data_IF_373536077741
#
_entry.id   IF_373536077741
#
_cell.length_a   1.000
_cell.length_b   1.000
_cell.length_c   1.000
_cell.angle_alpha   90.00
_cell.angle_beta   90.00
_cell.angle_gamma   90.00
#
_symmetry.space_group_name_H-M   'P 1'
#
loop_
_entity.id
_entity.type
_entity.pdbx_description
1 polymer ?
#
# COMPACT_ATOMS: atom_id res chain seq x y z
N UNK A 1 23.35 -14.30 12.06
CA UNK A 1 23.43 -13.51 10.61
C UNK A 1 21.80 -13.36 10.58
N UNK A 2 20.50 -13.55 11.61
CA UNK A 2 19.19 -13.06 11.09
C UNK A 2 18.88 -12.07 11.74
N UNK A 3 19.30 -11.18 12.35
CA UNK A 3 18.85 -10.40 13.23
C UNK A 3 19.12 -9.35 12.20
N UNK A 4 20.33 -9.15 11.71
CA UNK A 4 20.55 -8.14 10.61
C UNK A 4 19.69 -7.83 9.43
N UNK A 5 19.56 -9.14 8.78
CA UNK A 5 18.40 -9.11 7.37
C UNK A 5 16.88 -8.90 8.12
N UNK A 6 16.49 -8.72 9.20
CA UNK A 6 15.23 -8.24 9.22
C UNK A 6 15.23 -6.59 10.02
N UNK A 7 17.09 -6.39 10.21
CA UNK A 7 16.53 -4.65 10.61
C UNK A 7 16.99 -3.52 8.92
N UNK A 8 17.41 -4.56 7.78
CA UNK A 8 17.36 -3.88 6.79
C UNK A 8 16.18 -4.05 5.80
N UNK A 9 15.40 -4.85 6.44
CA UNK A 9 14.15 -5.41 5.44
C UNK A 9 12.94 -3.94 6.00
N UNK A 10 12.73 -4.04 6.99
CA UNK A 10 11.99 -3.01 7.85
C UNK A 10 11.26 -1.40 7.56
N UNK A 11 12.74 -0.94 6.56
CA UNK A 11 13.07 -0.25 6.19
C UNK A 11 12.74 0.29 4.37
N UNK A 12 12.08 -1.13 4.12
CA UNK A 12 12.28 -0.99 2.34
C UNK A 12 11.17 -0.63 1.78
N UNK A 13 10.44 -0.07 2.49
CA UNK A 13 9.20 0.16 1.52
C UNK A 13 8.45 0.91 2.55
N UNK A 14 8.64 1.62 3.45
CA UNK A 14 7.80 2.88 4.54
C UNK A 14 8.17 4.52 3.69
N UNK A 15 7.14 4.67 2.62
CA UNK A 15 6.69 5.88 2.12
C UNK A 15 7.39 6.84 3.00
N UNK A 16 8.44 7.54 3.51
CA UNK A 16 8.81 8.52 4.10
C UNK A 16 7.38 9.87 4.13
N UNK A 17 6.67 9.96 5.02
CA UNK A 17 5.36 10.36 5.06
C UNK A 17 6.00 12.19 5.62
N UNK A 18 5.73 12.42 4.78
CA UNK A 18 6.27 14.62 5.08
C UNK A 18 5.79 14.29 6.53
N UNK A 19 6.45 15.46 7.49
CA UNK A 19 5.62 16.10 8.30
C UNK A 19 4.82 16.98 7.83
N UNK A 20 3.52 17.38 9.06
CA UNK A 20 2.84 18.31 8.46
C UNK A 20 3.51 19.86 8.57
N UNK A 21 2.87 20.21 7.51
CA UNK A 21 2.81 22.12 7.29
C UNK A 21 2.45 22.76 8.71
N UNK A 22 3.09 24.41 8.89
CA UNK A 22 2.34 25.04 9.48
C UNK A 22 0.88 25.19 9.32
N UNK A 23 0.65 25.03 8.18
CA UNK A 23 -0.90 25.48 7.92
C UNK A 23 -1.45 24.51 7.93
N UNK A 24 -0.72 22.74 7.88
CA UNK A 24 -1.68 21.60 8.10
C UNK A 24 -2.20 22.00 9.82
N UNK A 25 -1.20 22.03 10.62
CA UNK A 25 -1.59 22.13 11.83
C UNK A 25 -2.48 23.01 12.57
N UNK A 26 -2.20 24.40 11.62
CA UNK A 26 -3.34 25.78 11.91
C UNK A 26 -4.88 25.35 11.51
N UNK A 27 -5.03 24.52 10.35
CA UNK A 27 -6.04 23.90 10.18
C UNK A 27 -6.66 22.71 11.46
N UNK A 28 -5.78 22.24 12.04
CA UNK A 28 -6.51 21.36 13.56
C UNK A 28 -6.81 22.19 14.41
N UNK A 29 -5.57 22.76 14.99
CA UNK A 29 -5.29 23.54 16.22
C UNK A 29 -6.33 24.87 16.20
N UNK A 30 -6.66 25.51 15.29
CA UNK A 30 -7.56 26.68 14.91
C UNK A 30 -8.39 26.60 13.82
N UNK A 31 -9.55 25.74 13.62
CA UNK A 31 -10.68 25.19 12.13
C UNK A 31 -11.54 26.61 12.34
N UNK A 32 -11.40 27.36 11.58
CA UNK A 32 -12.60 28.41 11.16
C UNK A 32 -13.79 27.46 11.53
N UNK A 33 -14.44 28.44 12.56
CA UNK A 33 -15.51 27.86 13.04
C UNK A 33 -16.73 28.53 11.84
N UNK A 34 -18.01 26.93 11.78
CA UNK A 34 -19.33 27.37 10.55
C UNK A 34 -20.09 26.76 11.63
N UNK A 35 -21.50 27.31 11.19
CA UNK A 35 -22.27 26.29 11.88
C UNK A 35 -22.30 24.98 10.20
N UNK A 36 -22.34 23.85 11.16
CA UNK A 36 -22.40 22.99 10.07
C UNK A 36 -23.95 22.36 9.52
N UNK A 37 -24.56 22.61 10.34
CA UNK A 37 -25.62 22.04 10.01
C UNK A 37 -26.40 22.94 8.91
N UNK A 38 -26.30 24.23 9.10
CA UNK A 38 -26.86 25.56 7.84
C UNK A 38 -26.00 24.83 6.71
N UNK A 39 -24.48 24.78 6.57
CA UNK A 39 -23.49 24.46 5.10
C UNK A 39 -24.00 23.01 5.06
N UNK A 40 -24.28 21.94 5.34
CA UNK A 40 -24.96 20.89 4.87
C UNK A 40 -26.28 20.96 4.17
N UNK A 41 -27.45 22.38 4.30
CA UNK A 41 -28.75 22.53 4.18
C UNK A 41 -28.31 23.55 2.69
N UNK A 42 -27.45 24.33 3.01
CA UNK A 42 -26.98 25.56 1.71
C UNK A 42 -25.98 24.91 0.40
N UNK A 43 -25.30 24.05 0.87
CA UNK A 43 -24.35 23.80 -0.46
C UNK A 43 -25.31 22.21 -0.80
N UNK A 44 -24.46 22.47 -1.78
CA UNK A 44 -25.23 21.11 -2.32
C UNK A 44 -24.63 19.88 -2.39
N UNK A 45 -25.28 18.67 -2.56
CA UNK A 45 -24.10 17.26 -1.62
C UNK A 45 -22.83 17.00 -2.91
N UNK A 46 -23.36 17.04 -4.42
CA UNK A 46 -22.12 17.05 -5.02
C UNK A 46 -20.97 18.24 -5.01
N UNK A 47 -21.02 18.91 -3.99
CA UNK A 47 -19.84 19.91 -3.94
C UNK A 47 -19.18 19.67 -2.63
N UNK A 48 -19.20 18.27 -1.86
CA UNK A 48 -18.75 18.22 -0.26
C UNK A 48 -17.77 17.37 -0.60
N UNK A 49 -16.87 18.22 -2.06
CA UNK A 49 -15.30 17.44 -2.59
C UNK A 49 -14.16 17.54 -1.87
N UNK A 50 -13.35 16.50 -1.54
CA UNK A 50 -11.66 16.77 -1.51
C UNK A 50 -10.77 16.76 -2.80
N UNK A 51 -9.79 17.71 -2.70
CA UNK A 51 -8.58 17.54 -4.00
C UNK A 51 -7.75 16.29 -3.70
N UNK A 52 -7.35 15.89 -4.45
CA UNK A 52 -6.13 14.99 -4.27
C UNK A 52 -4.91 15.34 -2.97
N UNK A 53 -4.54 16.77 -3.30
CA UNK A 53 -3.60 17.71 -2.30
C UNK A 53 -4.47 17.90 -0.65
N UNK A 54 -5.57 17.56 -0.90
CA UNK A 54 -6.63 17.56 0.78
C UNK A 54 -6.20 16.07 1.42
N UNK A 55 -6.37 15.16 0.53
CA UNK A 55 -6.06 13.98 1.14
C UNK A 55 -4.35 13.39 1.00
N UNK A 56 -3.61 14.13 0.44
CA UNK A 56 -2.13 14.18 1.70
C UNK A 56 -2.06 14.98 2.43
N UNK A 57 -2.44 15.70 2.42
CA UNK A 57 -2.36 16.77 3.72
C UNK A 57 -3.44 15.88 4.97
N UNK A 58 -4.40 15.26 4.97
CA UNK A 58 -5.39 14.49 5.55
C UNK A 58 -3.92 12.99 5.56
N UNK A 59 -3.71 12.66 5.31
CA UNK A 59 -2.66 11.64 5.59
C UNK A 59 -1.32 11.58 6.31
N UNK A 60 -0.78 13.04 6.31
CA UNK A 60 0.66 13.63 7.07
C UNK A 60 -0.02 14.16 8.64
N UNK A 61 -2.03 14.80 8.96
CA UNK A 61 -1.87 15.24 9.17
C UNK A 61 -2.17 13.77 10.62
N UNK A 62 -2.87 12.97 9.42
CA UNK A 62 -3.19 11.71 10.56
C UNK A 62 -2.08 11.11 11.25
N UNK A 63 -1.05 10.95 10.19
CA UNK A 63 0.42 10.31 10.87
C UNK A 63 1.37 11.08 12.00
N UNK A 64 0.89 12.55 11.96
CA UNK A 64 1.48 13.31 13.30
C UNK A 64 0.97 13.18 14.21
N UNK A 65 -1.16 12.58 14.30
CA UNK A 65 -1.66 12.82 15.25
C UNK A 65 -1.54 11.22 15.66
N UNK A 66 -0.93 10.36 15.05
CA UNK A 66 -0.35 8.88 15.31
C UNK A 66 0.47 9.04 16.19
N UNK A 67 1.21 9.55 15.92
CA UNK A 67 3.14 10.03 16.53
C UNK A 67 3.07 10.68 17.88
N UNK A 68 1.91 11.49 17.76
CA UNK A 68 1.75 12.34 18.97
C UNK A 68 1.01 11.26 20.10
N UNK A 69 0.14 10.44 19.74
CA UNK A 69 -0.77 9.45 20.83
C UNK A 69 -1.88 9.88 20.92
N UNK A 70 -2.69 11.14 19.83
CA UNK A 70 -3.99 11.43 19.88
C UNK A 70 -4.55 10.27 19.34
N UNK A 71 -3.88 9.87 17.92
CA UNK A 71 -4.53 8.67 17.88
C UNK A 71 -4.42 7.19 18.26
N UNK A 72 -4.76 6.45 18.88
CA UNK A 72 -3.65 5.37 19.78
C UNK A 72 -4.91 3.82 19.24
N UNK A 73 -4.42 2.60 19.33
CA UNK A 73 -4.75 1.33 18.72
C UNK A 73 -5.64 0.97 19.81
N UNK A 74 -6.88 0.10 19.44
CA UNK A 74 -7.49 -0.44 20.29
C UNK A 74 -8.42 -1.64 19.86
N UNK A 75 -8.85 -2.38 20.43
CA UNK A 75 -9.25 -3.92 20.43
C UNK A 75 -9.79 -3.93 19.00
N UNK A 76 -10.68 -3.30 18.50
CA UNK A 76 -10.91 -3.51 17.34
C UNK A 76 -10.05 -3.06 16.18
N UNK A 77 -9.22 -2.16 16.45
CA UNK A 77 -7.94 -2.04 15.31
C UNK A 77 -6.34 -1.79 16.12
N UNK A 78 -5.73 -2.84 16.01
CA UNK A 78 -4.21 -3.11 16.50
C UNK A 78 -3.72 -2.74 15.56
N UNK A 79 -3.59 -1.39 15.04
CA UNK A 79 -2.52 -0.89 14.05
C UNK A 79 -1.53 -0.57 15.09
N UNK A 80 0.19 -0.51 14.25
CA UNK A 80 1.34 -0.14 15.04
C UNK A 80 1.75 1.17 14.71
N UNK A 81 1.91 2.42 15.64
CA UNK A 81 1.65 3.70 15.23
C UNK A 81 3.62 4.06 14.24
N UNK A 82 3.95 2.57 14.28
CA UNK A 82 5.13 2.63 13.48
C UNK A 82 4.99 2.18 11.81
N UNK A 83 3.89 1.99 11.60
CA UNK A 83 3.72 1.44 10.21
C UNK A 83 2.75 2.32 9.19
N UNK A 84 4.02 2.91 8.25
CA UNK A 84 3.66 3.98 7.87
C UNK A 84 2.43 3.31 6.15
N UNK A 85 2.55 2.29 6.31
CA UNK A 85 2.20 1.57 4.73
C UNK A 85 0.42 1.38 4.87
N UNK A 86 -0.14 1.02 6.26
CA UNK A 86 -1.70 0.58 6.60
C UNK A 86 -2.38 1.56 7.14
N UNK A 87 -1.65 1.57 8.69
CA UNK A 87 -2.01 2.90 9.88
C UNK A 87 -3.54 2.55 9.95
N UNK A 88 -3.85 3.43 11.02
CA UNK A 88 -5.14 3.20 11.43
C UNK A 88 -6.70 3.14 10.35
N UNK A 89 -7.61 2.05 10.68
CA UNK A 89 -8.37 1.70 10.13
C UNK A 89 -8.97 3.28 9.75
N UNK A 90 -10.28 3.65 9.41
CA UNK A 90 -11.04 4.86 8.87
C UNK A 90 -12.07 4.52 10.27
N UNK A 91 -12.60 3.73 10.85
CA UNK A 91 -13.44 4.12 11.58
C UNK A 91 -12.64 4.39 12.86
N UNK A 92 -11.28 4.06 13.33
CA UNK A 92 -10.75 4.76 13.93
C UNK A 92 -10.01 6.13 13.86
N UNK A 93 -10.04 6.46 12.68
CA UNK A 93 -9.46 8.11 12.30
C UNK A 93 -10.81 8.93 11.98
N UNK A 94 -12.09 8.27 12.31
CA UNK A 94 -13.06 8.91 12.03
C UNK A 94 -13.38 9.52 13.46
N UNK A 95 -13.41 8.27 14.34
CA UNK A 95 -14.10 8.18 15.88
C UNK A 95 -12.79 9.42 16.80
N UNK A 96 -11.50 9.28 16.47
CA UNK A 96 -10.44 10.11 17.81
C UNK A 96 -9.71 10.88 16.68
N UNK A 97 -10.06 11.17 15.28
CA UNK A 97 -9.41 12.50 14.91
C UNK A 97 -10.40 13.39 14.41
N UNK A 98 -11.24 12.97 13.06
CA UNK A 98 -12.22 13.80 12.30
C UNK A 98 -13.21 14.20 13.33
N UNK A 99 -13.91 13.42 13.88
CA UNK A 99 -14.97 14.16 14.35
C UNK A 99 -14.44 15.41 15.77
N UNK A 100 -13.41 14.87 16.46
CA UNK A 100 -13.22 16.18 17.39
C UNK A 100 -12.78 17.28 16.32
N UNK A 101 -11.85 17.19 15.36
CA UNK A 101 -11.68 18.32 14.84
C UNK A 101 -12.52 19.27 14.25
N UNK A 102 -13.21 18.28 13.71
CA UNK A 102 -14.75 18.79 12.83
C UNK A 102 -15.83 19.66 14.00
N UNK A 103 -16.14 18.83 15.24
CA UNK A 103 -16.70 19.51 16.26
C UNK A 103 -16.59 21.17 16.44
N UNK A 104 -14.94 20.99 16.55
CA UNK A 104 -13.92 22.00 16.93
C UNK A 104 -14.52 23.17 15.85
N UNK A 105 -14.91 23.03 14.75
CA UNK A 105 -15.21 23.71 13.36
C UNK A 105 -16.47 23.92 13.17
N UNK A 106 -17.44 23.49 14.49
CA UNK A 106 -18.86 23.78 14.36
C UNK A 106 -19.54 22.50 13.70
N UNK A 107 -19.20 21.41 13.39
CA UNK A 107 -19.50 19.75 13.38
C UNK A 107 -20.15 20.04 11.71
N UNK A 108 -19.43 20.80 10.69
CA UNK A 108 -18.99 20.81 9.20
C UNK A 108 -18.83 19.26 8.94
N UNK A 109 -18.43 19.25 7.88
CA UNK A 109 -17.61 17.70 7.58
C UNK A 109 -16.04 18.31 7.45
N UNK A 110 -15.23 17.34 6.84
CA UNK A 110 -14.07 17.53 6.37
C UNK A 110 -13.90 18.25 5.57
N UNK A 111 -14.40 18.02 4.33
CA UNK A 111 -14.84 18.45 3.08
C UNK A 111 -15.07 19.67 3.04
N UNK A 112 -16.46 20.52 3.39
CA UNK A 112 -16.46 21.88 3.66
C UNK A 112 -15.70 22.36 4.85
N UNK A 113 -15.12 22.04 6.04
CA UNK A 113 -14.72 22.96 6.56
C UNK A 113 -13.07 23.05 5.43
N UNK A 114 -12.46 22.19 4.75
CA UNK A 114 -11.60 23.07 3.98
C UNK A 114 -12.15 23.70 2.70
N UNK A 115 -13.83 23.82 2.24
CA UNK A 115 -13.96 24.05 0.93
C UNK A 115 -15.38 24.65 1.69
N UNK A 116 -15.25 25.81 2.29
CA UNK A 116 -16.47 26.40 2.84
C UNK A 116 -17.93 26.47 1.55
N UNK A 117 -17.31 27.11 0.70
CA UNK A 117 -18.58 27.37 -0.52
C UNK A 117 -18.42 25.98 -1.79
N UNK A 118 -18.03 25.05 -1.21
CA UNK A 118 -18.30 23.55 -1.33
C UNK A 118 -17.13 23.10 -3.14
N UNK A 119 -16.88 21.91 -3.39
CA UNK A 119 -16.18 21.66 -4.27
C UNK A 119 -16.62 20.56 -5.03
N UNK A 120 -17.08 20.56 -6.29
CA UNK A 120 -17.98 20.09 -6.92
C UNK A 120 -16.62 18.51 -7.42
N UNK A 121 -17.49 17.14 -7.15
CA UNK A 121 -16.89 16.73 -7.40
C UNK A 121 -16.87 15.54 -8.66
N UNK A 122 -15.96 15.58 -9.27
CA UNK A 122 -15.67 14.75 -10.52
C UNK A 122 -15.59 13.45 -10.48
N UNK A 123 -14.90 12.91 -9.26
CA UNK A 123 -14.62 11.33 -9.26
C UNK A 123 -15.49 10.69 -7.60
N UNK A 124 -15.99 9.74 -8.05
CA UNK A 124 -16.58 8.98 -6.66
C UNK A 124 -15.90 8.33 -6.09
N UNK A 125 -15.48 7.77 -4.70
CA UNK A 125 -14.84 6.74 -4.47
C UNK A 125 -15.60 5.97 -3.31
N UNK A 126 -15.45 4.68 -3.70
CA UNK A 126 -16.04 3.67 -2.82
C UNK A 126 -15.36 3.02 -2.11
N UNK A 127 -15.44 3.27 -1.04
CA UNK A 127 -14.39 2.07 -0.10
C UNK A 127 -14.18 1.79 1.07
N UNK A 128 -13.68 0.96 1.92
CA UNK A 128 -14.54 -0.23 3.38
C UNK A 128 -14.16 0.90 4.39
N UNK A 129 -14.92 0.97 5.43
CA UNK A 129 -13.69 1.73 6.48
C UNK A 129 -13.05 0.90 7.46
N UNK A 130 -13.07 -0.37 7.64
CA UNK A 130 -11.63 -1.42 7.74
C UNK A 130 -10.46 -1.28 7.35
N UNK A 131 -10.54 -0.53 6.59
CA UNK A 131 -9.12 0.00 5.70
C UNK A 131 -7.98 0.96 6.08
N UNK A 132 -7.03 0.70 6.13
CA UNK A 132 -5.83 1.35 6.65
C UNK A 132 -5.86 2.67 6.48
N UNK A 133 -5.76 3.92 6.75
CA UNK A 133 -5.81 5.52 5.89
C UNK A 133 -4.70 5.61 5.64
N UNK A 134 -3.57 5.33 5.53
CA UNK A 134 -2.51 5.45 4.49
C UNK A 134 -2.38 4.62 3.36
N UNK A 135 -2.66 3.06 3.78
CA UNK A 135 -2.77 2.52 2.43
C UNK A 135 -3.77 2.94 1.07
N UNK A 136 -5.72 3.70 1.85
CA UNK A 136 -6.68 4.25 1.14
C UNK A 136 -5.91 5.35 0.02
N UNK A 137 -5.09 6.31 1.00
CA UNK A 137 -4.93 7.67 0.17
C UNK A 137 -3.67 7.40 -0.65
N UNK A 138 -2.59 6.45 -0.53
CA UNK A 138 -1.77 5.48 -1.43
C UNK A 138 -1.90 5.19 -2.29
N UNK A 139 -3.47 4.36 -1.98
CA UNK A 139 -4.28 3.91 -3.83
C UNK A 139 -4.85 4.81 -4.52
N UNK A 140 -5.09 5.98 -3.91
CA UNK A 140 -6.19 6.88 -4.51
C UNK A 140 -5.19 8.09 -5.06
N UNK A 141 -4.07 7.60 -4.25
CA UNK A 141 -3.13 9.13 -5.13
C UNK A 141 -2.26 8.59 -6.50
N UNK A 142 -1.59 7.07 -6.70
CA UNK A 142 -1.36 6.18 -7.63
C UNK A 142 -2.48 5.84 -8.60
N UNK A 143 -3.52 5.87 -8.44
CA UNK A 143 -4.96 5.57 -9.46
C UNK A 143 -5.73 6.99 -9.51
N UNK A 144 -5.56 8.38 -9.12
CA UNK A 144 -6.02 9.21 -9.25
C UNK A 144 -6.41 9.15 -10.69
N UNK A 145 -8.09 9.87 -11.00
CA UNK A 145 -8.09 9.73 -12.52
C UNK A 145 -7.64 11.35 -13.25
N UNK A 146 -6.45 10.93 -14.47
CA UNK A 146 -6.51 11.97 -14.83
C UNK A 146 -7.42 13.06 -15.62
N UNK A 147 -6.80 14.34 -14.88
CA UNK A 147 -7.72 15.76 -15.13
C UNK A 147 -9.19 15.43 -14.15
N UNK A 148 -8.71 14.65 -13.11
CA UNK A 148 -10.24 14.48 -11.90
C UNK A 148 -9.07 15.30 -10.96
N UNK A 149 -10.61 16.56 -10.36
CA UNK A 149 -9.99 17.79 -9.50
C UNK A 149 -10.18 17.58 -8.03
N UNK A 150 -11.41 16.95 -8.11
CA UNK A 150 -12.02 16.63 -6.49
C UNK A 150 -12.80 15.12 -6.59
N UNK A 151 -12.72 14.78 -5.41
CA UNK A 151 -13.16 13.59 -5.01
C UNK A 151 -14.26 13.47 -4.05
N UNK A 152 -15.58 12.62 -4.09
CA UNK A 152 -16.32 12.54 -3.30
C UNK A 152 -15.91 11.35 -2.35
N UNK A 153 -15.64 11.51 -1.17
CA UNK A 153 -15.01 10.23 0.03
C UNK A 153 -15.99 10.09 1.62
N UNK A 154 -16.96 9.61 1.32
CA UNK A 154 -17.87 9.34 2.50
C UNK A 154 -17.48 9.51 4.04
N UNK A 155 -16.41 9.32 4.57
CA UNK A 155 -15.81 10.04 5.89
C UNK A 155 -15.19 11.29 5.90
N UNK A 156 -15.00 11.78 4.74
CA UNK A 156 -14.40 13.18 4.14
C UNK A 156 -15.30 14.10 4.31
N UNK A 157 -16.76 13.65 3.71
CA UNK A 157 -17.56 14.76 2.92
C UNK A 157 -18.48 14.66 3.76
N UNK A 158 -19.09 13.76 4.22
CA UNK A 158 -20.30 13.81 5.07
C UNK A 158 -19.97 14.19 6.73
N UNK A 159 -21.31 15.23 7.02
CA UNK A 159 -20.95 15.15 8.41
C UNK A 159 -20.78 14.45 9.38
N UNK A 160 -20.05 14.01 10.20
CA UNK A 160 -19.62 12.46 11.03
C UNK A 160 -20.65 12.97 12.27
N UNK A 161 -20.59 14.50 12.99
CA UNK A 161 -21.31 14.98 14.17
C UNK A 161 -22.14 15.24 14.01
N UNK A 162 -23.05 15.23 12.94
CA UNK A 162 -24.26 15.76 12.51
C UNK A 162 -25.24 14.16 12.33
N UNK A 163 -26.71 14.42 13.11
CA UNK A 163 -27.28 13.41 12.46
C UNK A 163 -28.14 12.84 11.17
N UNK A 164 -27.64 12.67 10.67
CA UNK A 164 -27.68 11.73 8.97
C UNK A 164 -28.68 10.98 8.76
N UNK A 165 -29.39 10.63 9.52
CA UNK A 165 -30.47 9.23 9.28
C UNK A 165 -31.68 10.16 8.57
N UNK A 166 -31.75 11.56 8.24
CA UNK A 166 -32.93 11.97 7.25
C UNK A 166 -31.70 12.35 5.93
N UNK A 167 -30.54 12.27 5.81
CA UNK A 167 -29.97 12.15 4.68
C UNK A 167 -29.77 10.80 4.12
N UNK A 168 -29.62 10.12 4.78
CA UNK A 168 -29.81 8.92 4.09
C UNK A 168 -31.04 7.54 4.32
N UNK A 169 -32.09 8.30 4.59
CA UNK A 169 -33.67 7.54 4.79
C UNK A 169 -34.15 7.10 3.18
N UNK A 170 -33.45 7.99 2.17
CA UNK A 170 -34.12 7.47 0.55
C UNK A 170 -32.52 7.44 0.09
N UNK A 171 -32.13 6.29 -0.21
CA UNK A 171 -30.95 5.87 -0.73
C UNK A 171 -30.61 6.82 -1.98
N UNK A 172 -31.30 6.74 -2.80
CA UNK A 172 -31.13 7.54 -3.68
C UNK A 172 -30.97 8.93 -3.92
N UNK A 173 -31.64 9.65 -3.43
CA UNK A 173 -31.46 10.86 -2.36
C UNK A 173 -30.65 11.28 -1.86
N UNK A 174 -29.61 10.13 -1.15
CA UNK A 174 -28.13 10.52 -0.55
C UNK A 174 -27.64 11.09 -1.40
N UNK A 175 -26.54 11.93 0.03
CA UNK A 175 -25.12 12.51 -0.60
C UNK A 175 -24.52 11.77 -1.00
N UNK A 176 -24.63 10.35 -1.13
CA UNK A 176 -23.48 9.40 -1.63
C UNK A 176 -23.98 9.25 -3.15
N UNK A 177 -25.45 9.13 -3.43
CA UNK A 177 -26.02 9.00 -4.29
C UNK A 177 -26.21 10.42 -5.05
N UNK A 178 -25.94 11.15 -4.66
CA UNK A 178 -26.38 12.76 -5.31
C UNK A 178 -24.65 12.76 -5.91
N UNK A 179 -23.53 13.10 -5.43
CA UNK A 179 -22.24 12.91 -5.35
C UNK A 179 -21.51 12.12 -6.33
N UNK A 180 -22.83 10.85 -6.34
CA UNK A 180 -22.15 9.90 -7.25
C UNK A 180 -22.74 10.10 -8.96
N UNK A 181 -23.75 10.57 -8.88
CA UNK A 181 -24.92 10.97 -9.97
C UNK A 181 -24.13 12.22 -10.91
N UNK A 182 -23.47 12.80 -10.27
CA UNK A 182 -22.89 14.09 -10.56
C UNK A 182 -21.35 13.74 -11.02
N UNK A 183 -20.18 12.59 -10.65
CA UNK A 183 -19.39 12.49 -10.94
C UNK A 183 -19.63 11.70 -12.01
N UNK A 184 -17.51 12.20 -13.30
CA UNK A 184 -17.72 11.25 -14.25
C UNK A 184 -17.40 10.38 -14.45
N UNK A 185 -16.73 9.65 -13.11
CA UNK A 185 -16.51 8.30 -12.86
C UNK A 185 -16.14 7.68 -11.48
N UNK A 186 -16.31 6.58 -10.98
CA UNK A 186 -16.04 5.60 -9.60
C UNK A 186 -14.50 5.24 -9.40
N UNK A 187 -13.86 5.41 -8.69
CA UNK A 187 -12.98 4.82 -8.22
C UNK A 187 -13.29 3.90 -7.06
N UNK A 188 -12.85 2.66 -7.16
CA UNK A 188 -12.78 1.96 -5.84
C UNK A 188 -11.50 1.53 -5.48
N UNK A 189 -11.77 1.36 -4.19
CA UNK A 189 -10.46 0.94 -3.11
C UNK A 189 -10.38 0.03 -2.50
N UNK A 190 -9.79 -1.19 -3.10
CA UNK A 190 -9.85 -2.43 -2.73
C UNK A 190 -8.88 -2.28 -1.18
N UNK A 191 -8.96 -2.97 -0.58
CA UNK A 191 -8.20 -3.02 1.04
C UNK A 191 -7.63 -4.47 1.06
N UNK A 192 -6.83 -4.64 1.57
CA UNK A 192 -6.00 -5.90 2.46
C UNK A 192 -6.72 -6.79 3.58
N UNK A 193 -7.84 -5.93 3.90
CA UNK A 193 -8.37 -6.47 5.30
C UNK A 193 -9.85 -6.80 5.22
N UNK A 194 -10.49 -6.96 4.35
CA UNK A 194 -12.16 -6.71 3.60
C UNK A 194 -12.16 -6.76 2.57
N UNK A 195 -13.01 -7.70 1.86
CA UNK A 195 -13.85 -7.09 0.73
C UNK A 195 -14.68 -6.11 0.62
N UNK A 196 -14.59 -4.79 0.47
CA UNK A 196 -15.40 -3.42 0.11
C UNK A 196 -16.84 -3.58 0.23
N UNK A 197 -17.23 -4.85 -0.51
CA UNK A 197 -18.74 -5.21 -1.31
C UNK A 197 -19.18 -6.25 -0.08
N UNK A 198 -18.51 -6.49 1.37
CA UNK A 198 -19.42 -7.00 2.44
C UNK A 198 -20.00 -5.02 3.20
N UNK A 199 -19.92 -4.38 2.64
CA UNK A 199 -20.91 -3.48 3.22
C UNK A 199 -21.82 -2.68 2.32
N UNK A 200 -23.05 -2.97 2.29
CA UNK A 200 -23.97 -2.45 1.66
C UNK A 200 -24.13 -1.23 0.97
N UNK A 201 -23.32 -0.66 1.27
CA UNK A 201 -23.31 1.04 0.85
C UNK A 201 -22.89 1.07 -0.60
N UNK A 202 -21.12 -0.07 -0.46
CA UNK A 202 -20.42 0.01 -1.65
C UNK A 202 -21.12 -0.83 -2.08
N UNK A 203 -21.88 -1.54 -2.43
CA UNK A 203 -22.70 -2.91 -2.92
C UNK A 203 -24.05 -1.89 -3.79
N UNK A 204 -24.09 -0.79 -3.24
CA UNK A 204 -25.46 -0.13 -3.55
C UNK A 204 -24.29 0.87 -4.51
N UNK A 205 -23.58 1.47 -4.22
CA UNK A 205 -22.89 2.75 -5.22
C UNK A 205 -22.22 1.59 -6.23
N UNK A 206 -22.08 0.67 -6.35
CA UNK A 206 -21.80 -0.07 -7.55
C UNK A 206 -22.65 -0.70 -8.35
N UNK A 207 -23.78 -1.10 -7.78
CA UNK A 207 -25.27 -1.58 -8.63
C UNK A 207 -25.81 0.37 -9.40
N UNK A 208 -25.51 1.53 -8.75
CA UNK A 208 -25.77 2.67 -9.29
C UNK A 208 -25.00 3.23 -10.36
N UNK A 209 -23.48 2.92 -10.46
CA UNK A 209 -22.68 2.89 -10.99
C UNK A 209 -22.88 2.10 -12.56
N UNK A 210 -23.20 1.26 -12.27
CA UNK A 210 -23.36 0.47 -13.61
C UNK A 210 -24.80 0.56 -14.04
N UNK A 211 -25.54 0.75 -13.09
CA UNK A 211 -26.88 1.59 -14.13
C UNK A 211 -26.97 2.66 -15.05
N UNK A 212 -26.22 3.72 -14.24
CA UNK A 212 -25.61 4.73 -15.12
C UNK A 212 -24.94 4.67 -15.90
N UNK A 213 -24.00 3.26 -16.58
CA UNK A 213 -22.96 3.34 -17.59
C UNK A 213 -21.42 4.20 -17.21
N UNK A 214 -21.34 4.37 -15.90
CA UNK A 214 -20.63 5.12 -15.52
C UNK A 214 -19.19 4.51 -15.89
N UNK A 215 -17.54 4.78 -15.53
CA UNK A 215 -16.82 4.19 -15.76
C UNK A 215 -16.15 4.17 -14.80
N UNK A 216 -15.63 2.64 -14.42
CA UNK A 216 -15.46 2.29 -12.95
C UNK A 216 -13.79 2.03 -13.22
N UNK A 217 -12.76 2.48 -12.42
CA UNK A 217 -11.91 1.82 -12.16
C UNK A 217 -11.55 1.43 -10.74
N UNK A 218 -10.52 0.08 -10.69
CA UNK A 218 -10.08 -0.58 -9.48
C UNK A 218 -8.62 0.44 -9.08
N UNK A 219 -8.45 1.17 -8.09
CA UNK A 219 -7.12 1.42 -7.51
C UNK A 219 -6.01 0.60 -7.40
N UNK A 220 -5.12 0.59 -7.89
CA UNK A 220 -3.79 -0.09 -7.76
C UNK A 220 -2.99 0.22 -6.39
N UNK A 221 -2.21 -0.81 -5.83
CA UNK A 221 -1.42 -0.81 -4.58
C UNK A 221 -0.11 0.54 -6.03
N UNK A 222 0.42 1.14 -4.87
CA UNK A 222 1.46 2.03 -5.54
C UNK A 222 2.69 1.29 -6.53
N UNK A 223 2.99 1.92 -7.38
CA UNK A 223 3.79 0.77 -8.06
C UNK A 223 5.30 0.87 -7.25
N UNK A 224 5.96 0.08 -6.73
CA UNK A 224 7.70 0.36 -6.24
C UNK A 224 8.41 1.34 -6.93
N UNK A 225 9.06 2.36 -6.25
CA UNK A 225 9.94 3.24 -7.18
C UNK A 225 11.21 2.28 -7.09
N UNK A 226 11.65 3.32 -8.53
CA UNK A 226 13.02 2.53 -8.74
C UNK A 226 14.43 2.19 -7.51
N UNK A 227 13.77 3.34 -6.67
CA UNK A 227 15.02 3.25 -5.36
C UNK A 227 15.18 1.60 -4.56
N UNK A 228 13.13 1.00 -4.73
CA UNK A 228 13.36 -0.24 -4.34
C UNK A 228 13.66 -1.02 -4.96
N UNK A 229 13.11 -0.55 -6.24
CA UNK A 229 14.03 -2.10 -7.22
C UNK A 229 15.33 -2.27 -7.33
N UNK A 230 15.72 -0.83 -7.00
CA UNK A 230 17.30 -0.65 -7.12
C UNK A 230 18.32 -1.61 -6.14
N UNK A 231 17.06 -0.95 -4.80
CA UNK A 231 17.97 -2.04 -3.32
C UNK A 231 17.68 -3.63 -3.36
N UNK A 232 16.67 -3.97 -3.94
CA UNK A 232 16.56 -5.41 -4.41
C UNK A 232 17.58 -5.94 -4.89
N UNK A 233 17.45 -4.81 -6.23
CA UNK A 233 19.09 -5.25 -7.29
C UNK A 233 20.08 -5.25 -6.48
N UNK A 234 20.31 -4.22 -5.62
CA UNK A 234 21.55 -4.32 -4.68
C UNK A 234 21.82 -5.57 -3.74
N UNK A 235 20.94 -6.11 -3.37
CA UNK A 235 20.94 -7.39 -2.12
C UNK A 235 21.00 -8.67 -3.24
N UNK A 236 20.28 -8.48 -4.22
CA UNK A 236 20.43 -9.77 -5.07
C UNK A 236 22.18 -10.23 -5.98
N UNK A 237 22.61 -8.66 -5.95
CA UNK A 237 23.99 -8.39 -6.82
C UNK A 237 25.37 -9.17 -5.67
N UNK A 238 24.86 -8.30 -4.16
CA UNK A 238 25.49 -9.02 -3.26
C UNK A 238 25.62 -9.94 -2.63
N UNK A 239 24.46 -10.88 -2.33
CA UNK A 239 23.83 -12.06 -2.39
C UNK A 239 25.29 -12.80 -3.21
N UNK A 240 24.93 -13.17 -4.47
CA UNK A 240 25.96 -13.12 -5.77
C UNK A 240 26.88 -13.09 -5.46
N UNK A 241 27.35 -11.54 -5.33
CA UNK A 241 28.61 -11.69 -4.82
C UNK A 241 29.55 -12.25 -3.86
N UNK A 242 28.94 -12.48 -2.98
CA UNK A 242 29.65 -12.98 -1.54
C UNK A 242 29.28 -14.60 -1.77
N UNK A 243 28.66 -15.10 -2.51
CA UNK A 243 28.68 -16.43 -3.40
C UNK A 243 29.73 -16.56 -4.15
N UNK A 244 30.00 -15.84 -4.87
CA UNK A 244 31.37 -16.24 -5.71
C UNK A 244 32.90 -16.23 -4.64
N UNK A 245 32.43 -14.89 -3.89
CA UNK A 245 33.92 -14.78 -3.12
C UNK A 245 34.15 -15.67 -2.21
N UNK A 246 32.85 -16.74 -1.41
CA UNK A 246 32.82 -17.85 -0.90
C UNK A 246 33.44 -19.25 -2.04
N UNK A 247 32.87 -19.04 -2.85
CA UNK A 247 33.22 -20.48 -4.18
C UNK A 247 34.79 -20.11 -4.45
N UNK A 248 35.62 -18.60 -4.52
CA UNK A 248 36.96 -18.52 -4.84
C UNK A 248 37.60 -19.07 -3.65
N UNK A 249 37.67 -18.10 -2.22
CA UNK A 249 37.89 -19.07 -1.07
C UNK A 249 37.75 -20.25 -0.77
N UNK A 250 37.16 -20.89 -1.13
CA UNK A 250 37.33 -22.47 -0.83
C UNK A 250 38.42 -22.78 -2.11
N UNK A 251 37.85 -22.70 -3.50
CA UNK A 251 38.97 -22.88 -4.42
C UNK A 251 40.26 -22.97 -4.35
N UNK A 252 40.76 -21.68 -3.69
CA UNK A 252 41.82 -21.62 -3.15
C UNK A 252 42.45 -22.36 -2.32
N UNK A 253 41.56 -22.00 -1.00
CA UNK A 253 42.14 -22.90 0.34
C UNK A 253 42.30 -24.39 -0.45
N UNK A 254 41.77 -25.29 -1.59
CA UNK A 254 41.61 -26.30 -1.75
C UNK A 254 42.45 -26.85 -2.59
N UNK A 255 43.00 -25.45 -3.34
CA UNK A 255 44.27 -25.34 -4.35
C UNK A 255 45.00 -26.05 -4.26
N UNK A 256 45.47 -26.34 -2.89
CA UNK A 256 46.34 -27.00 -1.85
C UNK A 256 46.16 -28.47 -1.44
N UNK A 257 44.75 -28.68 -1.96
CA UNK A 257 44.77 -30.35 -1.73
C UNK A 257 45.13 -31.37 -3.11
N UNK A 258 45.86 -32.36 -2.39
CA UNK A 258 46.49 -32.95 -3.84
C UNK A 258 46.00 -34.02 -4.82
N UNK A 259 44.75 -34.23 -4.60
CA UNK A 259 43.64 -35.35 -5.21
C UNK A 259 42.60 -34.51 -6.36
N UNK A 260 42.60 -34.78 -7.61
CA UNK A 260 41.71 -34.90 -8.25
C UNK A 260 40.31 -34.77 -7.24
N UNK A 261 39.77 -35.43 -7.13
CA UNK A 261 38.61 -36.30 -6.49
C UNK A 261 37.85 -35.14 -5.53
N UNK A 262 39.22 -34.40 -4.31
CA UNK A 262 38.63 -33.25 -3.50
C UNK A 262 38.52 -32.20 -3.84
N UNK A 263 39.00 -32.17 -5.38
CA UNK A 263 38.85 -30.52 -6.17
C UNK A 263 37.64 -30.78 -6.77
N UNK A 264 36.97 -31.81 -7.51
CA UNK A 264 35.33 -31.76 -8.18
C UNK A 264 34.56 -31.67 -6.77
N UNK A 265 34.56 -32.52 -5.48
CA UNK A 265 33.94 -32.03 -4.75
C UNK A 265 33.97 -30.66 -3.83
N UNK A 266 34.99 -30.07 -3.77
CA UNK A 266 34.61 -28.91 -3.70
C UNK A 266 33.78 -27.61 -4.87
N UNK A 267 34.45 -27.45 -6.05
CA UNK A 267 33.69 -27.70 -6.82
C UNK A 267 32.06 -27.42 -7.05
N UNK A 268 31.73 -28.78 -6.71
CA UNK A 268 30.37 -29.12 -6.65
C UNK A 268 29.71 -28.43 -4.99
N UNK A 269 30.34 -28.32 -4.06
CA UNK A 269 29.51 -27.60 -2.61
C UNK A 269 29.79 -26.20 -3.31
N UNK A 270 30.81 -25.43 -3.57
CA UNK A 270 30.53 -24.32 -3.82
C UNK A 270 29.42 -23.94 -4.71
N UNK A 271 29.55 -24.54 -6.40
CA UNK A 271 28.32 -24.37 -7.21
C UNK A 271 26.74 -24.14 -6.09
N UNK A 272 26.66 -25.63 -5.60
CA UNK A 272 25.61 -25.96 -4.61
C UNK A 272 25.22 -24.59 -3.40
N UNK A 273 26.11 -24.32 -3.08
CA UNK A 273 25.89 -23.31 -1.92
C UNK A 273 25.50 -22.10 -2.65
N UNK A 274 26.33 -21.44 -3.60
CA UNK A 274 25.84 -20.48 -4.49
C UNK A 274 24.80 -20.10 -5.26
N UNK A 275 24.59 -21.76 -5.67
CA UNK A 275 22.57 -21.40 -5.65
C UNK A 275 21.47 -21.48 -4.89
N UNK A 276 21.72 -22.46 -3.98
CA UNK A 276 20.98 -22.23 -2.36
C UNK A 276 21.13 -20.88 -2.25
N UNK A 277 22.17 -20.11 -1.98
CA UNK A 277 22.11 -18.92 -1.72
C UNK A 277 21.52 -17.61 -2.70
N UNK A 278 21.30 -18.57 -3.81
CA UNK A 278 20.74 -17.48 -5.10
C UNK A 278 19.21 -17.55 -4.99
N UNK A 279 18.94 -19.31 -5.15
CA UNK A 279 17.31 -19.98 -4.73
C UNK A 279 16.72 -19.72 -3.78
N UNK A 280 17.64 -18.87 -2.45
CA UNK A 280 17.09 -18.54 -1.56
C UNK A 280 16.92 -16.46 -1.19
N UNK A 281 17.33 -16.19 -1.95
CA UNK A 281 17.23 -15.21 -2.18
C UNK A 281 16.41 -14.63 -3.01
N UNK A 282 16.19 -14.80 -3.95
CA UNK A 282 15.08 -15.11 -4.87
C UNK A 282 13.80 -15.49 -4.36
N UNK A 283 13.67 -16.78 -3.55
CA UNK A 283 12.41 -17.15 -2.65
C UNK A 283 12.41 -15.65 -1.43
N UNK A 284 13.37 -15.23 -1.53
CA UNK A 284 13.46 -13.93 0.18
C UNK A 284 12.55 -12.96 -0.66
N UNK A 285 12.96 -12.80 -1.74
CA UNK A 285 12.32 -11.50 -2.86
C UNK A 285 10.98 -11.61 -2.49
N UNK A 286 10.62 -12.78 -3.03
CA UNK A 286 9.34 -13.11 -3.67
C UNK A 286 8.23 -13.54 -2.14
N UNK A 287 8.78 -14.08 -1.30
CA UNK A 287 7.97 -14.30 0.24
C UNK A 287 7.30 -13.24 0.68
N UNK A 288 8.40 -11.75 0.14
CA UNK A 288 8.18 -10.84 0.86
C UNK A 288 7.44 -9.77 -0.11
N UNK A 289 6.93 -10.25 -0.92
CA UNK A 289 6.28 -9.51 -2.21
C UNK A 289 4.93 -10.42 -2.42
N UNK A 290 4.02 -10.77 -1.50
CA UNK A 290 2.59 -11.42 -1.54
C UNK A 290 1.73 -11.76 -2.50
N UNK A 291 2.17 -11.11 -3.75
CA UNK A 291 1.29 -10.77 -4.92
C UNK A 291 2.00 -11.21 -6.33
N UNK A 292 3.30 -12.54 -6.58
CA UNK A 292 3.67 -12.91 -7.78
C UNK A 292 4.18 -13.95 -7.55
N UNK A 293 2.82 -14.90 -7.46
CA UNK A 293 3.01 -16.44 -8.03
C UNK A 293 3.54 -16.66 -8.95
N UNK A 294 3.24 -16.31 -10.04
CA UNK A 294 3.59 -16.51 -11.17
C UNK A 294 5.27 -16.54 -11.61
N UNK A 295 5.46 -15.16 -11.14
CA UNK A 295 7.24 -15.49 -11.44
C UNK A 295 7.75 -15.98 -10.00
N UNK A 296 7.58 -16.37 -9.43
CA UNK A 296 7.92 -17.59 -8.21
C UNK A 296 8.30 -18.89 -8.76
N UNK A 297 6.83 -19.58 -9.45
CA UNK A 297 7.11 -20.46 -10.28
C UNK A 297 7.98 -20.20 -11.21
N UNK A 298 8.10 -19.11 -12.20
CA UNK A 298 9.05 -18.63 -13.29
C UNK A 298 10.50 -19.01 -12.92
N UNK A 299 10.92 -18.76 -11.16
CA UNK A 299 12.47 -18.71 -10.88
C UNK A 299 12.59 -19.94 -10.34
N UNK A 300 11.47 -20.65 -9.91
CA UNK A 300 11.54 -22.31 -9.89
C UNK A 300 12.21 -22.79 -11.01
N UNK A 301 11.19 -22.70 -11.63
CA UNK A 301 11.44 -23.30 -13.62
C UNK A 301 12.82 -22.95 -13.65
N UNK A 302 13.07 -21.72 -13.86
CA UNK A 302 14.57 -21.52 -14.26
C UNK A 302 15.63 -21.80 -13.23
N UNK A 303 15.52 -22.26 -11.99
CA UNK A 303 16.35 -22.53 -11.16
C UNK A 303 16.27 -24.55 -11.33
N UNK A 304 15.60 -24.98 -11.63
CA UNK A 304 15.65 -26.65 -11.88
C UNK A 304 16.16 -26.83 -13.64
N UNK A 305 16.02 -25.81 -13.73
CA UNK A 305 16.89 -25.69 -15.68
C UNK A 305 18.29 -25.61 -15.31
N UNK A 306 18.97 -24.43 -14.70
CA UNK A 306 20.13 -24.33 -14.40
C UNK A 306 20.58 -25.89 -13.78
N UNK A 307 20.06 -26.57 -13.10
CA UNK A 307 20.75 -27.49 -12.06
C UNK A 307 20.33 -28.66 -13.26
N UNK A 308 19.71 -29.52 -13.43
CA UNK A 308 19.72 -30.33 -14.51
C UNK A 308 20.86 -30.18 -15.83
N UNK A 309 20.43 -28.62 -16.70
CA UNK A 309 22.18 -28.28 -16.95
C UNK A 309 23.54 -28.74 -16.48
N UNK A 310 23.54 -28.31 -15.38
CA UNK A 310 24.71 -28.29 -14.46
C UNK A 310 25.17 -30.13 -14.41
N UNK A 311 24.13 -30.92 -14.12
CA UNK A 311 23.63 -32.48 -13.88
C UNK A 311 24.43 -32.78 -14.82
N UNK A 312 23.92 -32.38 -16.45
CA UNK A 312 24.40 -33.02 -17.10
C UNK A 312 25.68 -32.70 -17.78
N UNK A 313 26.11 -31.72 -17.37
CA UNK A 313 27.76 -31.26 -17.62
C UNK A 313 28.85 -31.60 -17.01
N UNK A 314 28.41 -32.45 -16.12
CA UNK A 314 28.97 -32.81 -14.82
C UNK A 314 28.97 -34.74 -15.09
N UNK A 315 28.18 -35.80 -15.58
CA UNK A 315 27.87 -36.06 -16.19
C UNK A 315 28.59 -36.67 -17.70
N UNK A 316 29.28 -35.22 -18.55
CA UNK A 316 29.50 -35.80 -19.83
C UNK A 316 31.21 -35.25 -19.28
N UNK A 317 31.01 -34.91 -18.57
CA UNK A 317 32.54 -34.77 -17.64
C UNK A 317 33.68 -35.74 -17.29
N UNK A 318 32.60 -36.27 -16.44
CA UNK A 318 32.79 -37.56 -15.89
C UNK A 318 33.40 -39.26 -16.82
N UNK A 319 32.19 -38.98 -18.01
CA UNK A 319 32.50 -39.69 -18.93
C UNK A 319 33.75 -40.23 -19.88
N UNK A 320 34.54 -39.12 -19.69
CA UNK A 320 35.85 -39.13 -20.10
C UNK A 320 37.22 -39.65 -19.19
N UNK A 321 36.92 -39.75 -18.44
CA UNK A 321 37.86 -40.79 -17.28
C UNK A 321 38.63 -42.02 -17.82
N UNK A 322 39.70 -42.03 -18.62
CA UNK A 322 39.91 -43.57 -19.46
C UNK A 322 40.09 -44.74 -17.96
N UNK A 323 39.86 -45.67 -17.44
CA UNK A 323 39.93 -46.40 -16.66
C UNK A 323 41.46 -47.32 -17.12
N UNK A 324 42.65 -47.26 -16.70
CA UNK A 324 43.35 -47.77 -16.94
C UNK A 324 44.04 -48.20 -15.51
#
# INVERSE_FOLDING_TARGET
>A
MGILASFVLKRCCTRNIAPPTDGDRHLVEHPSVQDGALRHRTVDQEKWGVTLRDLRQFKRLVHDAVMKGIIKPHDRDQFLPSDTSCGPSVYTVTQQFIKPVTEAAGNVSWALMKHPEGLLCDVFITHGWAEGIYEFVDKVEDSWPRGGTAACVCFLSNPQNLDISDLIRSPRESPFARALESSSSMLVIPNHVSSIYSRIWCVYEAFLVHTWNKPIRVAQAPVPTGSDMLRVSCVGLSALAAGLLTGISQATYFGLAKSTEQQLQVVRNAFFYSAAAFGCGIMFLFVMRKHHWIACQLAIYVFAICLETWLLIMTLACGQVPCN
#
